data_IF_160016021776
#
_entry.id   IF_160016021776
#
_cell.length_a   1.000
_cell.length_b   1.000
_cell.length_c   1.000
_cell.angle_alpha   90.00
_cell.angle_beta   90.00
_cell.angle_gamma   90.00
#
_symmetry.space_group_name_H-M   'P 1'
#
loop_
_entity.id
_entity.type
_entity.pdbx_description
1 polymer ?
#
# COMPACT_ATOMS: atom_id res chain seq x y z
N UNK A 1 16.84 1.52 11.98
CA UNK A 1 15.44 0.61 11.04
C UNK A 1 15.26 1.31 10.00
N UNK A 2 14.45 2.69 10.04
CA UNK A 2 13.68 3.35 9.12
C UNK A 2 14.53 3.68 7.92
N UNK A 3 15.51 4.24 8.30
CA UNK A 3 16.66 4.24 7.10
C UNK A 3 17.50 3.77 6.09
N UNK A 4 17.26 1.91 6.58
CA UNK A 4 17.62 1.08 6.28
C UNK A 4 16.39 0.67 5.18
N UNK A 5 14.81 0.34 5.27
CA UNK A 5 13.89 0.37 5.14
C UNK A 5 13.47 1.32 3.66
N UNK A 6 13.58 2.82 4.11
CA UNK A 6 13.95 3.67 3.44
C UNK A 6 14.62 3.63 1.87
N UNK A 7 15.99 3.46 2.63
CA UNK A 7 17.08 3.22 1.20
C UNK A 7 16.42 1.96 0.31
N UNK A 8 16.02 0.63 0.92
CA UNK A 8 15.50 -0.52 0.35
C UNK A 8 14.77 -0.32 -0.38
N UNK A 9 13.30 0.53 0.48
CA UNK A 9 11.95 1.19 -1.01
C UNK A 9 12.78 1.86 -1.87
N UNK A 10 13.55 2.39 -2.02
CA UNK A 10 13.97 3.69 -2.85
C UNK A 10 14.82 3.00 -3.99
N UNK A 11 15.67 1.61 -3.72
CA UNK A 11 16.57 0.85 -4.38
C UNK A 11 15.45 0.16 -4.94
N UNK A 12 14.13 -0.03 -5.28
CA UNK A 12 12.97 -1.45 -5.76
C UNK A 12 13.38 -2.66 -4.78
N UNK A 13 13.73 -2.42 -3.92
CA UNK A 13 14.02 -3.90 -2.70
C UNK A 13 12.75 -4.02 -2.29
N UNK A 14 12.55 -5.39 -1.41
CA UNK A 14 11.49 -5.29 -0.95
C UNK A 14 11.63 -5.71 0.88
N UNK A 15 10.92 -5.37 1.41
CA UNK A 15 11.18 -5.48 2.71
C UNK A 15 10.18 -5.99 3.76
N UNK A 16 10.56 -6.42 4.76
CA UNK A 16 9.90 -7.10 5.75
C UNK A 16 9.88 -6.24 7.22
N UNK A 17 8.67 -6.15 7.44
CA UNK A 17 8.02 -4.83 8.49
C UNK A 17 6.95 -5.22 8.91
N UNK A 18 7.23 -5.25 10.21
CA UNK A 18 5.66 -4.84 11.10
C UNK A 18 4.89 -3.97 10.96
N UNK A 19 3.48 -4.42 11.24
CA UNK A 19 2.25 -4.06 10.55
C UNK A 19 1.44 -3.81 12.17
N UNK A 20 -0.01 -3.22 11.62
CA UNK A 20 -0.97 -3.42 13.21
C UNK A 20 -1.36 -4.98 13.47
N UNK A 21 -1.45 -5.58 12.30
CA UNK A 21 -1.83 -6.79 12.47
C UNK A 21 -0.65 -8.40 12.52
N UNK A 22 -0.31 -8.38 11.63
CA UNK A 22 1.31 -9.32 11.44
C UNK A 22 2.31 -8.55 10.78
N UNK A 23 3.56 -9.31 10.55
CA UNK A 23 4.66 -8.83 9.87
C UNK A 23 4.41 -9.28 8.64
N UNK A 24 4.40 -7.75 7.25
CA UNK A 24 3.88 -7.62 6.11
C UNK A 24 5.10 -7.77 5.34
N UNK A 25 5.02 -8.31 4.13
CA UNK A 25 6.22 -8.02 3.35
C UNK A 25 5.86 -6.65 1.91
N UNK A 26 6.83 -5.95 1.83
CA UNK A 26 6.42 -4.82 1.25
C UNK A 26 7.40 -4.52 0.03
N UNK A 27 7.12 -3.45 -0.31
CA UNK A 27 8.04 -2.35 -1.63
C UNK A 27 7.15 -0.95 -2.08
N UNK A 28 7.79 -0.87 -2.81
CA UNK A 28 7.36 0.19 -3.50
C UNK A 28 5.84 0.05 -4.28
N UNK A 29 5.10 0.47 -4.39
CA UNK A 29 3.45 0.09 -5.09
C UNK A 29 2.92 0.71 -6.13
N UNK A 30 4.07 1.50 -5.95
CA UNK A 30 3.93 2.22 -7.98
C UNK A 30 5.33 1.53 -8.90
N UNK A 31 5.68 0.79 -8.64
CA UNK A 31 6.68 -0.07 -9.54
C UNK A 31 6.33 -1.46 -9.68
N UNK A 32 6.37 -1.60 -11.17
CA UNK A 32 5.68 -2.92 -11.93
C UNK A 32 6.62 -3.87 -11.27
N UNK A 33 7.97 -3.51 -11.22
CA UNK A 33 8.75 -4.41 -10.92
C UNK A 33 8.70 -4.91 -9.46
N UNK A 34 9.31 -3.86 -8.41
CA UNK A 34 8.32 -4.41 -7.19
C UNK A 34 7.45 -5.68 -7.04
N UNK A 35 6.27 -5.09 -7.86
CA UNK A 35 5.09 -5.43 -7.40
C UNK A 35 5.51 -7.20 -7.68
N UNK A 36 5.78 -7.02 -9.25
CA UNK A 36 5.83 -8.54 -9.90
C UNK A 36 7.15 -9.58 -8.80
N UNK A 37 8.20 -9.22 -8.42
CA UNK A 37 9.03 -9.63 -7.39
C UNK A 37 7.91 -9.92 -5.83
N UNK A 38 7.32 -9.19 -5.88
CA UNK A 38 6.43 -9.65 -4.06
C UNK A 38 5.40 -10.93 -4.90
N UNK A 39 4.53 -11.28 -5.96
CA UNK A 39 4.12 -12.52 -6.47
C UNK A 39 4.66 -13.43 -6.53
N UNK A 40 5.96 -13.47 -7.07
CA UNK A 40 7.10 -14.25 -7.31
C UNK A 40 7.01 -14.89 -5.92
N UNK A 41 7.74 -14.13 -4.87
CA UNK A 41 8.36 -14.27 -3.72
C UNK A 41 7.21 -15.26 -2.91
N UNK A 42 5.37 -15.03 -2.76
CA UNK A 42 4.67 -15.30 -2.78
C UNK A 42 3.91 -16.64 -3.04
N UNK A 43 4.34 -16.59 -4.26
CA UNK A 43 3.99 -17.95 -5.12
C UNK A 43 2.41 -17.58 -5.67
N UNK A 44 2.02 -16.18 -5.63
CA UNK A 44 0.52 -16.33 -5.92
C UNK A 44 0.69 -15.73 -7.20
N UNK A 45 -0.60 -16.42 -8.00
CA UNK A 45 -0.74 -15.78 -9.48
C UNK A 45 -1.58 -14.56 -9.10
N UNK A 46 -2.66 -14.69 -7.97
CA UNK A 46 -4.30 -13.73 -7.98
C UNK A 46 -3.75 -12.39 -7.66
N UNK A 47 -3.81 -11.10 -8.13
CA UNK A 47 -3.63 -10.16 -8.32
C UNK A 47 -4.50 -9.37 -7.15
N UNK A 48 -5.05 -10.50 -6.73
CA UNK A 48 -6.45 -9.31 -5.84
C UNK A 48 -6.14 -9.91 -4.51
N UNK A 49 -5.22 -10.26 -4.33
CA UNK A 49 -4.61 -10.62 -2.45
C UNK A 49 -3.66 -9.59 -2.06
N UNK A 50 -3.47 -8.75 -2.95
CA UNK A 50 -2.12 -7.51 -2.70
C UNK A 50 -2.89 -6.11 -2.05
N UNK A 51 -2.93 -5.79 -0.69
CA UNK A 51 -2.89 -4.26 -0.95
C UNK A 51 -1.63 -3.33 -0.38
N UNK A 52 -1.95 -1.92 -0.47
CA UNK A 52 -0.65 -0.89 -0.47
C UNK A 52 -1.38 -0.15 0.85
N UNK A 53 -0.53 0.07 1.49
CA UNK A 53 -0.61 1.40 2.75
C UNK A 53 -0.51 2.67 2.21
N UNK A 54 -1.47 3.63 2.31
CA UNK A 54 -1.67 4.84 2.08
C UNK A 54 -1.21 5.92 3.63
N UNK A 55 -0.80 6.54 3.94
CA UNK A 55 -0.17 7.11 5.19
C UNK A 55 -1.27 7.95 5.66
N UNK A 56 -2.41 8.46 4.60
CA UNK A 56 -3.31 9.41 5.20
C UNK A 56 -4.46 10.16 3.83
N UNK A 57 -5.56 10.82 4.24
CA UNK A 57 -6.52 10.87 3.51
C UNK A 57 -5.89 11.47 2.40
N UNK A 58 -5.32 12.21 2.78
CA UNK A 58 -4.32 13.42 1.71
C UNK A 58 -3.35 12.61 0.70
N UNK A 59 -2.73 11.72 1.39
CA UNK A 59 -1.69 10.89 0.26
C UNK A 59 -3.10 9.64 -0.79
N UNK A 60 -3.82 9.28 -0.23
CA UNK A 60 -5.06 8.70 -0.82
C UNK A 60 -6.03 9.15 -1.74
N UNK A 61 -5.88 11.01 -2.08
CA UNK A 61 -6.31 11.19 -3.23
C UNK A 61 -5.72 11.44 -4.27
N UNK A 62 -3.76 10.79 -4.10
CA UNK A 62 -3.38 10.52 -5.74
C UNK A 62 -3.37 9.56 -5.89
N UNK A 63 -3.74 8.56 -5.71
CA UNK A 63 -3.97 7.47 -5.82
C UNK A 63 -4.73 6.28 -6.12
N UNK A 64 -6.33 7.14 -5.84
CA UNK A 64 -7.66 6.55 -6.17
C UNK A 64 -8.28 7.94 -6.88
N UNK A 65 -9.22 7.39 -7.75
CA UNK A 65 -10.00 8.25 -9.13
C UNK A 65 -10.79 9.36 -7.70
N UNK A 66 -11.47 8.02 -7.05
CA UNK A 66 -12.25 8.60 -6.79
C UNK A 66 -12.39 8.40 -5.19
N UNK A 67 -12.80 9.12 -3.69
CA UNK A 67 -12.90 8.35 -2.95
C UNK A 67 -14.35 8.37 -2.00
N UNK A 68 -15.49 7.07 -2.36
CA UNK A 68 -16.89 7.47 -1.99
C UNK A 68 -16.82 7.93 -1.03
N UNK A 69 -18.16 8.96 -0.70
CA UNK A 69 -18.48 9.34 0.77
C UNK A 69 -18.80 7.98 1.26
N UNK A 70 -19.27 7.21 1.10
CA UNK A 70 -19.40 6.21 2.54
C UNK A 70 -17.72 5.45 2.92
N UNK A 71 -16.79 5.71 2.40
CA UNK A 71 -15.50 5.52 3.19
C UNK A 71 -15.03 6.37 3.97
N UNK A 72 -15.82 7.74 3.54
CA UNK A 72 -15.24 8.63 5.16
C UNK A 72 -14.91 8.31 6.52
N UNK A 73 -16.08 7.99 6.65
CA UNK A 73 -16.15 6.97 8.47
C UNK A 73 -15.33 6.36 8.66
N UNK A 74 -14.82 5.32 7.75
CA UNK A 74 -14.31 4.16 8.32
C UNK A 74 -12.65 4.94 7.97
N UNK A 75 -12.32 5.55 7.26
CA UNK A 75 -11.10 6.26 7.16
C UNK A 75 -10.35 7.34 8.37
N UNK A 76 -11.64 7.61 9.53
CA UNK A 76 -11.56 8.14 10.25
C UNK A 76 -11.24 7.37 11.78
N UNK A 77 -11.45 6.35 11.58
CA UNK A 77 -11.66 5.31 12.80
C UNK A 77 -9.59 5.22 13.28
N UNK A 78 -10.09 4.48 14.73
CA UNK A 78 -8.53 4.29 14.81
C UNK A 78 -8.03 2.99 14.77
N UNK A 79 -9.06 2.10 14.29
CA UNK A 79 -8.83 0.84 13.88
C UNK A 79 -8.47 1.00 12.32
N UNK A 80 -7.24 0.28 12.13
CA UNK A 80 -6.83 0.14 10.63
C UNK A 80 -7.97 -0.49 9.59
N UNK A 81 -8.49 -0.41 8.41
CA UNK A 81 -9.25 -0.91 7.79
C UNK A 81 -8.71 -0.78 6.31
N UNK A 82 -8.66 -2.05 5.64
CA UNK A 82 -8.91 -1.39 4.56
C UNK A 82 -10.37 -2.04 3.77
N UNK A 83 -10.02 -0.87 2.75
CA UNK A 83 -11.09 -0.65 2.01
C UNK A 83 -10.86 -1.14 0.12
N UNK A 84 -11.65 -1.37 -0.61
CA UNK A 84 -11.39 -1.38 -2.06
C UNK A 84 -12.26 -0.17 -2.67
N UNK A 85 -11.23 0.43 -3.32
CA UNK A 85 -12.03 1.91 -4.04
C UNK A 85 -11.81 0.79 -5.65
N UNK A 86 -12.98 1.32 -6.49
CA UNK A 86 -13.33 1.02 -7.65
C UNK A 86 -12.20 1.34 -9.04
N UNK A 87 -11.63 1.79 -8.42
CA UNK A 87 -10.57 2.58 -9.71
C UNK A 87 -8.86 3.17 -8.87
N UNK A 88 -8.10 2.86 -8.83
CA UNK A 88 -6.22 3.21 -8.69
C UNK A 88 -6.43 4.09 -9.38
N UNK A 89 -5.05 4.93 -9.17
CA UNK A 89 -4.76 5.73 -10.38
C UNK A 89 -2.86 5.85 -9.62
N UNK A 90 -2.14 6.17 -10.34
CA UNK A 90 -0.70 6.14 -10.05
C UNK A 90 0.30 5.06 -9.26
N UNK A 91 -0.68 4.39 -9.42
CA UNK A 91 -0.15 2.72 -9.05
C UNK A 91 0.38 1.78 -9.90
N UNK A 92 0.98 0.92 -9.51
CA UNK A 92 1.45 -0.81 -10.31
C UNK A 92 0.59 -0.73 -11.19
N UNK A 93 0.13 -0.90 -12.56
CA UNK A 93 -0.55 -1.60 -12.86
C UNK A 93 -0.99 -3.07 -12.49
N UNK A 94 -0.19 -3.61 -12.00
CA UNK A 94 -0.05 -5.49 -11.71
C UNK A 94 -0.27 -5.42 -10.30
N UNK A 95 -0.51 -4.26 -9.62
CA UNK A 95 -1.27 -4.73 -8.35
C UNK A 95 -2.73 -4.03 -8.06
N UNK A 96 -3.25 -3.77 -9.31
CA UNK A 96 -4.51 -3.18 -9.67
C UNK A 96 -5.29 -4.69 -9.87
N UNK A 97 -6.62 -4.85 -9.55
CA UNK A 97 -7.41 -6.22 -10.10
C UNK A 97 -7.87 -5.42 -11.53
N UNK A 98 -8.33 -6.41 -12.59
CA UNK A 98 -8.56 -6.66 -13.57
C UNK A 98 -9.65 -5.46 -14.24
N UNK A 99 -10.04 -4.88 -13.14
CA UNK A 99 -11.07 -4.16 -13.40
C UNK A 99 -11.02 -2.69 -12.71
N UNK A 100 -9.43 -2.73 -12.43
CA UNK A 100 -8.75 -1.40 -11.95
C UNK A 100 -8.97 -1.09 -10.54
N UNK A 101 -9.54 -1.95 -9.81
CA UNK A 101 -9.90 -2.30 -8.30
C UNK A 101 -8.71 -1.61 -7.53
N UNK A 102 -8.75 -1.40 -6.52
CA UNK A 102 -7.12 -1.56 -5.40
C UNK A 102 -7.87 -1.70 -4.18
N UNK A 103 -6.93 -2.48 -3.30
CA UNK A 103 -7.27 -2.33 -1.49
C UNK A 103 -6.56 -1.89 -1.06
N UNK A 104 -6.80 -0.48 -0.30
CA UNK A 104 -5.65 0.23 -0.02
C UNK A 104 -6.05 0.19 2.01
N UNK A 105 -5.04 0.50 2.70
CA UNK A 105 -5.30 0.79 4.14
C UNK A 105 -4.43 1.93 4.53
N UNK A 106 -4.84 2.89 5.33
CA UNK A 106 -3.73 3.36 6.15
C UNK A 106 -3.75 2.74 7.86
N UNK A 107 -2.27 3.00 7.77
CA UNK A 107 -1.67 1.79 8.75
C UNK A 107 -1.96 3.00 10.06
N UNK A 108 -2.21 2.18 11.37
CA UNK A 108 -1.99 3.16 12.53
C UNK A 108 -0.80 2.47 13.18
N UNK A 109 0.64 2.07 13.03
CA UNK A 109 1.11 1.68 13.25
C UNK A 109 2.89 2.77 13.34
N UNK A 110 3.27 2.93 14.18
CA UNK A 110 4.21 4.62 14.20
C UNK A 110 5.09 3.94 13.26
N UNK A 111 5.48 3.01 12.90
CA UNK A 111 6.76 2.33 12.06
C UNK A 111 6.51 2.67 10.75
N UNK A 112 4.89 2.04 10.23
CA UNK A 112 4.81 1.86 8.58
C UNK A 112 4.31 3.80 8.31
N UNK A 113 3.88 4.69 9.91
CA UNK A 113 3.52 6.29 9.27
C UNK A 113 5.13 6.73 9.23
N UNK A 114 6.17 6.32 10.08
CA UNK A 114 7.35 7.04 9.68
C UNK A 114 7.52 6.91 8.39
N UNK A 115 7.82 5.24 7.76
CA UNK A 115 7.85 5.06 6.93
C UNK A 115 7.52 5.46 5.93
N UNK A 116 6.15 5.50 5.40
CA UNK A 116 5.74 6.00 4.47
C UNK A 116 5.42 7.69 4.32
N UNK A 117 5.46 8.36 5.53
CA UNK A 117 6.41 9.46 5.31
C UNK A 117 7.33 10.30 4.98
N UNK A 118 8.53 9.44 4.73
CA UNK A 118 9.70 9.43 4.82
C UNK A 118 9.51 8.95 3.05
N UNK A 119 9.03 7.83 2.82
CA UNK A 119 8.96 7.26 1.24
C UNK A 119 8.37 8.12 0.22
N UNK A 120 6.84 8.78 0.92
CA UNK A 120 6.23 9.95 0.17
C UNK A 120 5.09 8.76 -0.40
N UNK A 121 5.39 7.94 -0.95
CA UNK A 121 4.66 7.04 -1.91
C UNK A 121 4.10 5.77 -1.24
N UNK A 122 3.05 5.07 -1.40
CA UNK A 122 2.72 3.74 -0.82
C UNK A 122 3.42 3.02 -1.14
N UNK A 123 3.15 1.82 -0.25
CA UNK A 123 4.06 1.12 0.10
C UNK A 123 2.96 -0.79 0.64
#
# INVERSE_FOLDING_TARGET
MIKEALHALQNKQIILYPTDTVWGIGGDATSLEVVEKIYQLKQRTDQKSLIALVKDIQMLTSYVDEIPEKAIPYLKEIYPTTLIYPKGINLAPNLMGSDGSIGLRIPRHNFCQELLNAFGKPI
#
